data_IF_532133870915
#
_entry.id   IF_532133870915
#
_cell.length_a   1.000
_cell.length_b   1.000
_cell.length_c   1.000
_cell.angle_alpha   90.00
_cell.angle_beta   90.00
_cell.angle_gamma   90.00
#
_symmetry.space_group_name_H-M   'P 1'
#
loop_
_entity.id
_entity.type
_entity.pdbx_description
1 polymer ?
#
# COMPACT_ATOMS: atom_id res chain seq x y z
N UNK A 1 -55.80 -52.24 -7.87
CA UNK A 1 -54.18 -51.85 -8.32
C UNK A 1 -53.37 -51.41 -6.95
N UNK A 2 -52.22 -52.34 -7.00
CA UNK A 2 -51.49 -51.75 -5.92
C UNK A 2 -50.60 -50.55 -6.52
N UNK A 3 -50.41 -49.31 -5.74
CA UNK A 3 -49.87 -48.14 -5.42
C UNK A 3 -48.58 -48.65 -5.32
N UNK A 4 -47.34 -48.20 -6.52
CA UNK A 4 -46.04 -48.92 -6.15
C UNK A 4 -45.13 -47.63 -5.47
N UNK A 5 -44.20 -48.56 -4.34
CA UNK A 5 -43.90 -47.71 -3.12
C UNK A 5 -42.19 -47.06 -3.51
N UNK A 6 -42.18 -47.00 -4.94
CA UNK A 6 -41.11 -46.52 -6.13
C UNK A 6 -41.40 -45.23 -5.85
N UNK A 7 -42.24 -44.69 -6.26
CA UNK A 7 -42.44 -43.30 -6.69
C UNK A 7 -42.45 -42.26 -5.08
N UNK A 8 -42.53 -42.52 -4.11
CA UNK A 8 -42.43 -41.87 -2.55
C UNK A 8 -40.85 -41.89 -2.49
N UNK A 9 -40.69 -42.84 -2.80
CA UNK A 9 -38.63 -42.69 -2.46
C UNK A 9 -38.20 -41.73 -3.11
N UNK A 10 -38.48 -41.42 -4.64
CA UNK A 10 -37.66 -40.32 -5.46
C UNK A 10 -38.31 -39.09 -4.74
N UNK A 11 -39.43 -38.87 -4.41
CA UNK A 11 -39.70 -37.47 -3.83
C UNK A 11 -39.11 -37.11 -2.74
N UNK A 12 -38.68 -37.72 -1.61
CA UNK A 12 -37.71 -37.76 -0.63
C UNK A 12 -36.25 -37.32 -0.63
N UNK A 13 -35.76 -38.20 -2.11
CA UNK A 13 -34.38 -38.03 -2.21
C UNK A 13 -34.21 -36.60 -3.12
N UNK A 14 -35.21 -36.41 -3.66
CA UNK A 14 -35.22 -34.74 -4.23
C UNK A 14 -35.26 -33.64 -3.59
N UNK A 15 -35.93 -34.04 -2.18
CA UNK A 15 -36.39 -32.52 -1.17
C UNK A 15 -35.23 -32.74 -0.05
N UNK A 16 -34.02 -34.34 0.17
CA UNK A 16 -32.82 -34.16 0.96
C UNK A 16 -31.96 -33.35 -0.03
N UNK A 17 -31.92 -33.04 -1.33
CA UNK A 17 -31.03 -32.31 -2.30
C UNK A 17 -31.17 -30.97 -1.97
N UNK A 18 -32.38 -30.58 -1.62
CA UNK A 18 -32.24 -28.51 -1.41
C UNK A 18 -31.89 -28.15 -0.39
N UNK A 19 -31.69 -29.00 0.91
CA UNK A 19 -30.60 -28.49 1.78
C UNK A 19 -28.93 -28.61 1.99
N UNK A 20 -28.80 -28.87 1.18
CA UNK A 20 -27.06 -28.71 0.31
C UNK A 20 -26.60 -27.69 0.07
N UNK A 21 -27.09 -26.47 -0.01
CA UNK A 21 -27.16 -25.12 -0.57
C UNK A 21 -26.63 -24.40 0.30
N UNK A 22 -26.28 -24.23 1.56
CA UNK A 22 -25.67 -23.74 2.87
C UNK A 22 -25.17 -22.54 1.80
N UNK A 23 -24.85 -21.90 1.54
CA UNK A 23 -24.54 -20.56 0.79
C UNK A 23 -23.40 -19.80 1.75
N UNK A 24 -22.43 -20.08 1.93
CA UNK A 24 -21.77 -19.62 3.32
C UNK A 24 -21.44 -17.88 2.85
N UNK A 25 -22.31 -17.39 3.81
CA UNK A 25 -22.02 -15.87 3.18
C UNK A 25 -21.05 -15.51 3.20
N UNK A 26 -20.49 -14.94 2.02
CA UNK A 26 -19.11 -14.52 2.42
C UNK A 26 -19.18 -13.21 3.07
N UNK A 27 -18.66 -13.38 4.60
CA UNK A 27 -17.88 -12.58 5.42
C UNK A 27 -17.22 -11.46 4.36
N UNK A 28 -17.86 -10.14 4.11
CA UNK A 28 -17.20 -9.28 3.58
C UNK A 28 -16.98 -7.93 4.27
N UNK A 29 -15.10 -8.53 4.55
CA UNK A 29 -14.01 -7.99 5.22
C UNK A 29 -14.78 -6.56 4.39
N UNK A 30 -14.04 -5.21 5.59
CA UNK A 30 -14.06 -4.35 5.06
C UNK A 30 -12.90 -3.51 4.61
N UNK A 31 -12.76 -3.21 3.69
CA UNK A 31 -11.09 -2.49 3.02
C UNK A 31 -10.82 -1.34 4.19
N UNK A 32 -9.67 -1.50 4.34
CA UNK A 32 -9.08 -0.49 5.65
C UNK A 32 -8.10 0.65 4.82
N UNK A 33 -9.19 1.76 4.71
CA UNK A 33 -8.86 3.35 4.26
C UNK A 33 -7.01 3.45 5.09
N UNK A 34 -5.77 3.50 4.12
CA UNK A 34 -4.73 3.49 4.24
C UNK A 34 -4.53 5.19 3.91
N UNK A 35 -4.91 5.49 2.63
CA UNK A 35 -4.46 6.86 1.66
C UNK A 35 -5.94 7.18 1.85
N UNK A 36 -6.76 8.71 1.84
CA UNK A 36 -8.01 9.00 2.14
C UNK A 36 -8.17 9.14 0.23
N UNK A 37 -8.24 8.25 -0.47
CA UNK A 37 -8.29 8.17 -2.51
C UNK A 37 -9.86 9.27 -2.40
N UNK A 38 -10.26 10.08 -3.22
CA UNK A 38 -11.24 11.09 -3.50
C UNK A 38 -10.55 11.91 -4.82
N UNK A 39 -11.13 12.70 -5.73
CA UNK A 39 -10.71 13.49 -6.48
C UNK A 39 -10.70 14.67 -5.96
N UNK A 40 -9.89 15.34 -6.48
CA UNK A 40 -9.85 16.51 -5.40
C UNK A 40 -8.91 16.91 -3.99
N UNK A 41 -8.73 15.50 -3.69
CA UNK A 41 -7.55 15.90 -2.71
C UNK A 41 -6.24 15.41 -2.70
N UNK A 42 -5.49 16.48 -1.67
CA UNK A 42 -4.03 16.93 -2.36
C UNK A 42 -3.25 17.16 -0.92
N UNK A 43 -2.09 16.79 -0.78
CA UNK A 43 -1.13 17.03 -0.26
C UNK A 43 0.31 17.84 -0.64
N UNK A 44 0.54 19.22 0.16
CA UNK A 44 1.56 19.48 -0.45
C UNK A 44 3.31 19.39 0.93
N UNK A 45 3.64 18.80 0.78
CA UNK A 45 4.73 18.40 0.93
C UNK A 45 6.33 19.33 0.91
N UNK A 46 6.62 19.97 2.45
CA UNK A 46 8.20 20.38 2.15
C UNK A 46 8.88 19.51 1.77
N UNK A 47 10.07 19.06 0.91
CA UNK A 47 10.89 18.32 0.83
C UNK A 47 12.44 18.77 1.77
N UNK A 48 13.24 17.78 2.09
CA UNK A 48 13.96 18.49 2.84
C UNK A 48 14.95 17.92 2.73
N UNK A 49 16.18 18.14 1.78
CA UNK A 49 17.76 17.57 1.81
C UNK A 49 18.70 17.88 2.93
N UNK A 50 19.02 16.41 3.18
CA UNK A 50 20.69 17.18 4.29
C UNK A 50 21.33 16.03 3.77
N UNK A 51 22.90 16.82 4.13
CA UNK A 51 23.65 15.61 4.17
C UNK A 51 24.46 14.82 4.88
N UNK A 52 25.64 14.11 5.06
CA UNK A 52 25.91 12.82 6.04
C UNK A 52 25.87 13.30 7.44
N UNK A 53 26.12 14.83 7.27
CA UNK A 53 26.56 15.40 8.44
C UNK A 53 24.88 15.82 9.35
N UNK A 54 23.95 15.96 8.93
CA UNK A 54 22.81 16.82 9.23
C UNK A 54 22.52 17.83 8.46
N UNK A 55 23.00 18.28 8.09
CA UNK A 55 23.27 19.59 7.55
C UNK A 55 22.14 19.73 6.58
N UNK A 56 21.24 20.98 6.48
CA UNK A 56 20.46 21.22 5.29
C UNK A 56 20.90 21.61 4.22
N UNK A 57 21.04 21.10 3.16
CA UNK A 57 21.55 20.60 1.51
C UNK A 57 20.30 21.76 0.61
N UNK A 58 19.35 21.56 0.81
CA UNK A 58 18.41 21.88 -0.02
C UNK A 58 16.45 21.95 0.91
N UNK A 59 16.14 23.02 0.54
CA UNK A 59 14.62 23.26 1.04
C UNK A 59 13.81 23.35 -0.87
N UNK A 60 12.55 22.48 -0.48
CA UNK A 60 11.64 22.41 -2.02
C UNK A 60 9.86 21.89 -1.41
N UNK A 61 9.61 22.36 -2.55
CA UNK A 61 8.14 21.42 -1.90
C UNK A 61 7.61 20.96 -3.34
N UNK A 62 6.70 19.81 -2.90
CA UNK A 62 6.34 18.96 -3.92
C UNK A 62 4.72 18.56 -3.08
N UNK A 63 3.76 19.02 -4.26
CA UNK A 63 2.72 18.55 -4.32
C UNK A 63 1.98 17.32 -4.90
N UNK A 64 1.32 16.48 -4.06
CA UNK A 64 0.77 15.74 -4.70
C UNK A 64 -0.81 15.72 -4.88
N UNK A 65 -1.85 15.27 -5.70
CA UNK A 65 -3.46 15.75 -5.84
C UNK A 65 -3.97 14.08 -6.56
N UNK A 66 -5.34 13.80 -6.12
CA UNK A 66 -5.79 12.60 -7.23
C UNK A 66 -6.69 13.67 -8.04
N UNK A 67 -6.41 13.57 -9.07
CA UNK A 67 -6.47 14.45 -10.04
C UNK A 67 -7.74 13.63 -11.06
N UNK A 68 -7.95 12.67 -10.77
CA UNK A 68 -9.50 11.61 -11.09
C UNK A 68 -9.38 10.28 -10.95
N UNK A 69 -10.00 9.25 -11.03
CA UNK A 69 -10.12 7.92 -10.74
C UNK A 69 -10.75 7.47 -12.36
N UNK A 70 -10.70 6.38 -12.17
CA UNK A 70 -11.35 4.90 -13.60
C UNK A 70 -11.58 3.91 -13.14
N UNK A 71 -11.62 3.04 -13.82
CA UNK A 71 -12.33 1.83 -13.83
C UNK A 71 -11.25 0.81 -14.69
N UNK A 72 -10.33 -0.15 -13.90
CA UNK A 72 -9.94 -1.06 -14.51
C UNK A 72 -10.42 -2.43 -13.93
N UNK A 73 -10.52 -3.39 -15.05
CA UNK A 73 -11.62 -4.39 -14.67
C UNK A 73 -12.63 -4.32 -13.58
N UNK A 74 -13.51 -3.51 -13.72
CA UNK A 74 -14.44 -3.18 -12.80
C UNK A 74 -14.33 -2.34 -11.63
N UNK A 75 -13.16 -2.31 -10.99
CA UNK A 75 -12.74 -1.64 -9.75
C UNK A 75 -12.39 -0.05 -10.15
N UNK A 76 -12.38 0.74 -9.25
CA UNK A 76 -12.29 1.76 -9.47
C UNK A 76 -11.10 2.02 -8.62
N UNK A 77 -10.26 2.82 -9.45
CA UNK A 77 -8.54 3.60 -9.08
C UNK A 77 -8.49 4.33 -9.53
N UNK A 78 -7.73 5.28 -8.80
CA UNK A 78 -7.43 6.75 -8.42
C UNK A 78 -6.00 7.24 -9.63
N UNK A 79 -6.16 7.91 -9.74
CA UNK A 79 -4.94 8.75 -10.92
C UNK A 79 -4.24 10.15 -9.89
N UNK A 80 -3.01 9.82 -9.83
CA UNK A 80 -2.30 11.06 -9.27
C UNK A 80 -1.53 11.80 -10.17
N UNK A 81 -1.64 13.13 -9.49
CA UNK A 81 -1.04 14.36 -10.23
C UNK A 81 0.54 13.86 -11.10
N UNK A 82 1.22 12.38 -10.18
CA UNK A 82 2.69 11.91 -10.85
C UNK A 82 2.13 10.55 -11.75
N UNK A 83 0.76 10.98 -12.14
CA UNK A 83 0.65 9.70 -13.15
C UNK A 83 0.30 8.00 -12.41
N UNK A 84 0.59 7.88 -11.05
CA UNK A 84 0.59 7.00 -10.36
C UNK A 84 -1.00 6.16 -10.54
N UNK A 85 -1.65 5.19 -10.66
CA UNK A 85 -2.72 4.61 -10.59
C UNK A 85 -2.69 4.04 -9.02
N UNK A 86 -3.36 4.05 -8.20
CA UNK A 86 -3.77 3.66 -6.87
C UNK A 86 -4.48 3.23 -6.70
N UNK A 87 -4.88 2.63 -5.39
CA UNK A 87 -6.40 2.25 -4.67
C UNK A 87 -6.22 1.79 -3.37
N UNK A 88 -6.93 2.01 -2.15
CA UNK A 88 -7.30 0.87 -1.21
C UNK A 88 -7.65 -0.49 -1.49
N UNK A 89 -7.22 -1.32 -1.10
CA UNK A 89 -7.57 -2.91 -1.35
C UNK A 89 -7.54 -3.60 -0.18
N UNK A 90 -7.75 -4.78 -0.10
CA UNK A 90 -8.18 -5.60 1.16
C UNK A 90 -6.87 -5.87 1.83
N UNK A 91 -6.01 -6.15 0.86
CA UNK A 91 -4.50 -6.36 1.22
C UNK A 91 -3.49 -5.19 1.46
N UNK A 92 -4.72 -3.94 1.14
CA UNK A 92 -3.27 -3.04 1.61
C UNK A 92 -3.88 -1.65 0.49
N UNK A 93 -2.93 -1.04 0.56
CA UNK A 93 -2.47 0.37 -0.37
C UNK A 93 -1.57 -0.29 -2.07
N UNK A 94 -2.63 -0.59 -3.13
CA UNK A 94 -1.75 -0.54 -4.51
C UNK A 94 -1.84 0.19 -5.77
N UNK A 95 -0.44 0.02 -6.03
CA UNK A 95 -0.32 0.34 -7.24
C UNK A 95 -0.42 -0.27 -8.22
N UNK A 96 -1.08 0.21 -9.59
CA UNK A 96 -0.97 -0.45 -10.68
C UNK A 96 -0.07 -0.49 -11.74
N UNK A 97 0.86 -0.74 -12.21
CA UNK A 97 1.85 -0.68 -13.16
C UNK A 97 1.63 -1.18 -14.62
N UNK A 98 1.12 0.14 -15.61
CA UNK A 98 0.51 0.30 -16.90
C UNK A 98 1.16 -0.24 -17.75
N UNK A 99 2.57 -0.58 -18.00
CA UNK A 99 3.30 -1.39 -19.10
C UNK A 99 3.01 -2.56 -18.47
N UNK A 100 3.44 -3.45 -17.71
CA UNK A 100 2.66 -4.24 -17.41
C UNK A 100 1.64 -5.14 -16.98
N UNK A 101 1.08 -4.40 -16.97
CA UNK A 101 -1.08 -4.78 -15.72
C UNK A 101 -0.65 -5.30 -14.80
N UNK A 102 0.24 -5.26 -13.95
CA UNK A 102 0.66 -5.82 -12.74
C UNK A 102 -0.13 -5.06 -11.65
N UNK A 103 0.00 -5.35 -10.51
CA UNK A 103 -0.54 -5.27 -9.34
C UNK A 103 0.50 -4.95 -8.18
N UNK A 104 1.18 -4.08 -7.54
CA UNK A 104 1.61 -4.25 -6.21
C UNK A 104 1.68 -3.04 -5.07
N UNK A 105 1.99 -4.11 -4.15
CA UNK A 105 0.96 -3.59 -2.46
C UNK A 105 2.42 -2.48 -2.26
N UNK A 106 1.74 -0.91 -1.99
CA UNK A 106 2.86 0.01 -1.68
C UNK A 106 2.96 -0.11 -0.08
N UNK A 107 1.73 -0.18 0.70
CA UNK A 107 1.46 0.16 1.99
C UNK A 107 0.51 -1.53 2.81
N UNK A 108 1.63 -2.52 3.07
CA UNK A 108 0.66 -3.92 3.09
C UNK A 108 -0.36 -3.60 4.14
N UNK A 109 -1.36 -4.79 3.87
CA UNK A 109 -1.97 -4.74 5.41
C UNK A 109 -1.72 -5.33 6.47
N UNK A 110 -1.91 -4.97 7.78
CA UNK A 110 -1.53 -6.06 8.58
C UNK A 110 -1.09 -7.83 8.55
N UNK A 111 -1.74 -8.36 7.90
CA UNK A 111 -2.46 -9.97 7.43
C UNK A 111 -1.17 -9.88 6.41
N UNK A 112 -0.72 -9.15 5.52
CA UNK A 112 -0.15 -9.15 4.23
C UNK A 112 1.85 -8.13 4.45
N UNK A 113 1.95 -8.03 5.72
CA UNK A 113 3.24 -7.15 6.31
C UNK A 113 4.24 -8.37 5.50
N UNK A 114 5.65 -7.36 5.43
CA UNK A 114 6.86 -8.24 5.18
C UNK A 114 6.82 -8.93 3.78
N UNK A 115 6.30 -8.68 2.68
CA UNK A 115 6.08 -8.73 1.53
C UNK A 115 7.74 -8.55 0.85
N UNK A 116 8.22 -8.69 -0.15
CA UNK A 116 9.19 -8.50 -1.18
C UNK A 116 9.04 -8.37 -2.35
N UNK A 117 9.67 -7.39 -3.22
CA UNK A 117 9.59 -7.33 -4.63
C UNK A 117 10.97 -7.50 -5.35
N UNK A 118 11.47 -8.34 -5.97
CA UNK A 118 12.52 -8.06 -7.12
C UNK A 118 12.51 -7.67 -8.04
N UNK A 119 13.62 -6.66 -8.52
CA UNK A 119 13.77 -6.08 -9.80
C UNK A 119 15.33 -6.33 -10.00
N UNK A 120 15.20 -7.15 -11.34
CA UNK A 120 16.90 -7.62 -12.38
C UNK A 120 17.02 -6.27 -13.47
N UNK A 121 18.19 -5.81 -13.22
CA UNK A 121 18.14 -4.75 -14.20
C UNK A 121 19.78 -5.03 -14.63
N UNK A 122 20.30 -4.77 -16.10
CA UNK A 122 21.26 -4.99 -16.52
C UNK A 122 22.46 -5.14 -15.64
N UNK A 123 22.70 -4.55 -14.75
CA UNK A 123 24.32 -4.34 -14.10
C UNK A 123 23.54 -4.27 -12.77
N UNK A 124 22.87 -4.21 -12.01
CA UNK A 124 22.37 -4.41 -10.43
C UNK A 124 20.73 -4.99 -10.58
N UNK A 125 20.73 -6.00 -9.47
CA UNK A 125 19.55 -6.18 -8.88
C UNK A 125 19.18 -5.73 -7.45
N UNK A 126 17.72 -5.35 -7.49
CA UNK A 126 17.28 -4.40 -6.22
C UNK A 126 15.89 -5.55 -5.73
N UNK A 127 16.01 -5.89 -4.43
CA UNK A 127 14.85 -5.99 -3.64
C UNK A 127 14.16 -4.88 -2.89
N UNK A 128 13.14 -5.19 -2.35
CA UNK A 128 12.48 -4.28 -1.89
C UNK A 128 11.51 -4.67 -1.18
N UNK A 129 11.63 -4.48 0.13
CA UNK A 129 11.08 -5.05 1.73
C UNK A 129 10.18 -4.48 2.09
N UNK A 130 9.18 -4.61 2.30
CA UNK A 130 7.01 -3.75 2.94
C UNK A 130 7.12 -4.55 3.99
N UNK A 131 7.39 -3.41 5.23
CA UNK A 131 6.80 -3.60 6.66
C UNK A 131 5.85 -3.06 7.12
N UNK A 132 4.73 -3.32 7.72
CA UNK A 132 3.89 -2.20 8.67
C UNK A 132 3.96 -2.57 10.32
N UNK A 133 3.97 -1.58 10.78
CA UNK A 133 4.04 -1.75 12.12
C UNK A 133 2.73 -2.27 12.58
N UNK A 134 2.34 -3.28 13.57
CA UNK A 134 1.22 -3.62 14.38
C UNK A 134 0.26 -2.62 14.39
N UNK A 135 0.67 -1.53 14.82
CA UNK A 135 0.01 -0.69 15.38
C UNK A 135 0.54 0.75 15.10
N UNK A 136 -0.31 1.78 15.87
CA UNK A 136 0.42 2.96 15.52
C UNK A 136 1.32 3.76 16.40
N UNK A 137 2.46 4.07 15.76
CA UNK A 137 3.66 4.77 16.33
C UNK A 137 3.90 6.35 16.48
N UNK A 138 4.44 6.70 17.45
CA UNK A 138 5.02 8.11 17.64
C UNK A 138 5.45 8.76 16.53
N UNK A 139 5.10 10.24 16.02
CA UNK A 139 5.90 10.59 15.05
C UNK A 139 6.55 12.27 15.27
N UNK A 140 7.67 12.19 15.28
CA UNK A 140 8.53 12.98 16.52
C UNK A 140 8.04 13.90 15.35
N UNK A 141 8.13 15.18 16.22
CA UNK A 141 7.57 16.84 16.04
C UNK A 141 7.04 16.85 14.48
N UNK A 142 5.93 16.19 14.40
CA UNK A 142 4.87 16.22 13.31
C UNK A 142 3.60 17.20 13.69
N UNK A 143 3.52 18.13 13.17
CA UNK A 143 2.36 19.44 13.35
C UNK A 143 0.92 18.53 13.06
N UNK A 144 1.17 17.79 12.08
CA UNK A 144 -0.48 17.27 11.62
C UNK A 144 -1.13 15.60 12.52
N UNK A 145 -0.11 15.37 13.41
CA UNK A 145 -0.34 13.95 14.27
C UNK A 145 0.44 13.57 15.28
N UNK A 146 0.22 13.13 16.31
CA UNK A 146 1.42 12.75 17.20
C UNK A 146 1.99 10.96 16.97
N UNK A 147 0.40 10.57 16.34
CA UNK A 147 0.91 8.91 15.95
C UNK A 147 0.14 8.62 14.85
N UNK A 148 0.65 7.68 14.24
CA UNK A 148 0.43 7.01 12.78
C UNK A 148 1.20 5.83 12.64
N UNK A 149 0.34 5.04 11.20
CA UNK A 149 1.19 3.63 11.09
C UNK A 149 2.36 3.86 10.29
N UNK A 150 3.73 3.38 10.77
CA UNK A 150 4.48 3.62 10.01
C UNK A 150 4.62 1.97 8.82
N UNK A 151 5.18 2.37 7.88
CA UNK A 151 5.45 1.65 6.86
C UNK A 151 6.81 1.90 6.03
N UNK A 152 7.73 0.86 6.67
CA UNK A 152 9.03 0.53 6.19
C UNK A 152 9.66 -0.23 5.02
N UNK A 153 10.20 0.40 4.40
CA UNK A 153 10.85 -0.09 3.21
C UNK A 153 12.22 0.10 2.78
N UNK A 154 12.90 -1.46 3.20
CA UNK A 154 14.00 -1.63 2.99
C UNK A 154 14.55 -2.17 1.71
N UNK A 155 15.30 -1.41 1.00
CA UNK A 155 15.78 -1.11 -0.79
C UNK A 155 16.95 -1.84 -0.37
N UNK A 156 17.49 -3.17 -0.71
CA UNK A 156 18.50 -3.67 -0.88
C UNK A 156 18.72 -3.81 -2.41
N UNK A 157 20.00 -3.37 -2.87
CA UNK A 157 21.18 -3.21 -4.20
C UNK A 157 21.82 -4.07 -3.86
N UNK A 158 22.49 -4.89 -5.06
CA UNK A 158 23.29 -5.81 -5.71
C UNK A 158 23.61 -5.75 -7.23
N UNK A 159 25.07 -5.08 -6.79
CA UNK A 159 25.78 -4.61 -8.41
C UNK A 159 26.39 -5.78 -8.41
N UNK A 160 26.29 -6.30 -10.11
CA UNK A 160 26.49 -7.55 -10.67
C UNK A 160 28.35 -7.51 -10.47
N UNK A 161 28.93 -6.11 -10.70
CA UNK A 161 30.22 -5.80 -11.39
C UNK A 161 31.29 -6.36 -9.81
N UNK A 162 30.48 -6.07 -8.46
CA UNK A 162 31.34 -5.71 -7.36
C UNK A 162 30.53 -6.99 -6.37
N UNK A 163 29.65 -7.40 -6.35
CA UNK A 163 28.94 -8.45 -5.54
C UNK A 163 28.31 -7.38 -4.03
N UNK A 164 28.98 -6.58 -4.26
CA UNK A 164 28.82 -5.82 -2.65
C UNK A 164 27.25 -5.09 -2.56
N UNK A 165 26.50 -5.49 -1.69
CA UNK A 165 25.33 -5.32 -1.37
C UNK A 165 25.26 -3.60 -0.66
N UNK A 166 24.03 -2.85 -1.34
CA UNK A 166 24.02 -1.68 -0.40
C UNK A 166 22.65 -1.72 -0.20
N UNK A 167 22.01 -0.87 1.04
CA UNK A 167 20.40 -1.02 1.68
C UNK A 167 20.45 0.14 1.70
N UNK A 168 19.34 0.88 1.68
CA UNK A 168 18.72 2.01 1.93
C UNK A 168 17.27 1.76 2.53
N UNK A 169 17.20 2.68 3.42
CA UNK A 169 15.86 2.57 4.49
C UNK A 169 15.04 3.67 3.87
N UNK A 170 13.59 3.28 3.83
CA UNK A 170 12.53 4.62 3.79
C UNK A 170 11.37 4.25 5.19
N UNK A 171 10.94 5.21 5.28
CA UNK A 171 9.97 5.39 6.55
C UNK A 171 8.94 5.91 5.94
N UNK A 172 7.91 5.76 6.27
CA UNK A 172 6.54 6.36 5.91
C UNK A 172 5.68 6.13 6.68
N UNK A 173 5.24 7.83 7.28
CA UNK A 173 4.09 7.62 8.60
C UNK A 173 2.95 8.30 7.88
N UNK A 174 1.51 7.42 7.96
CA UNK A 174 0.44 7.42 7.58
C UNK A 174 -0.55 7.44 8.21
N UNK A 175 -1.48 8.32 8.45
CA UNK A 175 -2.40 7.96 8.61
C UNK A 175 -4.12 8.20 8.04
N UNK A 176 -5.24 7.21 8.37
CA UNK A 176 -6.04 6.84 7.48
C UNK A 176 -7.03 8.42 7.11
N UNK A 177 -7.42 9.17 8.01
CA UNK A 177 -7.73 10.45 7.76
C UNK A 177 -7.64 11.84 7.18
N UNK A 178 -5.97 11.45 7.14
CA UNK A 178 -4.95 12.71 6.35
C UNK A 178 -4.64 11.66 5.04
N UNK A 179 -3.91 10.97 5.56
CA UNK A 179 -2.77 10.06 4.44
C UNK A 179 -1.71 10.46 4.60
N UNK A 180 -0.72 10.06 4.17
CA UNK A 180 0.86 10.46 4.39
C UNK A 180 1.42 11.65 4.99
N UNK A 181 1.88 11.84 6.13
CA UNK A 181 2.32 12.93 6.74
C UNK A 181 3.67 12.77 6.85
N UNK A 182 4.57 11.91 6.86
CA UNK A 182 5.72 11.79 6.66
C UNK A 182 6.27 10.79 5.95
N UNK A 183 7.86 11.37 5.46
CA UNK A 183 8.61 10.58 4.56
C UNK A 183 10.20 11.10 4.98
N UNK A 184 11.14 9.56 5.66
CA UNK A 184 12.26 9.80 5.92
C UNK A 184 12.80 8.91 5.18
N UNK A 185 13.98 9.19 4.32
CA UNK A 185 14.97 8.42 3.78
C UNK A 185 15.98 8.99 4.00
N UNK A 186 17.12 7.35 4.30
CA UNK A 186 18.14 7.50 5.10
C UNK A 186 19.52 6.94 4.11
N UNK A 187 20.63 7.63 3.77
CA UNK A 187 21.67 6.98 3.12
C UNK A 187 21.92 5.84 3.33
N UNK A 188 22.87 5.05 2.12
CA UNK A 188 23.22 4.06 1.97
C UNK A 188 24.33 3.32 3.19
N UNK A 189 23.43 2.17 3.99
CA UNK A 189 24.31 1.51 4.87
C UNK A 189 24.55 2.60 5.74
N UNK A 190 23.40 3.45 6.45
CA UNK A 190 23.58 4.31 7.30
C UNK A 190 21.97 4.46 7.71
N UNK A 191 22.29 5.00 9.06
CA UNK A 191 20.96 5.53 9.92
C UNK A 191 20.68 7.25 9.75
N UNK A 192 21.41 7.80 8.87
CA UNK A 192 21.70 9.19 8.84
C UNK A 192 20.76 9.42 7.74
N UNK A 193 19.74 10.34 7.91
CA UNK A 193 18.64 11.14 7.47
C UNK A 193 19.54 11.48 6.07
N UNK A 194 18.60 11.50 5.11
CA UNK A 194 19.09 11.54 3.48
C UNK A 194 18.22 12.73 2.96
N UNK A 195 16.74 12.81 3.21
CA UNK A 195 15.60 13.41 3.14
C UNK A 195 14.44 13.46 3.70
N UNK A 196 13.62 14.14 4.01
CA UNK A 196 12.29 14.48 4.85
C UNK A 196 11.51 14.66 3.77
N UNK A 197 10.32 13.84 3.70
CA UNK A 197 8.99 14.85 2.99
C UNK A 197 8.19 15.08 4.49
N UNK A 198 7.93 16.30 4.68
CA UNK A 198 7.09 16.94 5.86
C UNK A 198 5.70 17.63 5.18
N UNK A 199 4.71 16.84 5.40
CA UNK A 199 3.20 17.38 5.28
C UNK A 199 3.06 18.95 6.02
N UNK A 200 2.93 19.89 4.88
CA UNK A 200 2.69 21.28 4.87
C UNK A 200 1.40 21.84 4.99
N UNK A 201 0.66 21.20 4.02
CA UNK A 201 -1.21 21.32 4.30
C UNK A 201 -1.96 20.23 3.47
N UNK A 202 -2.81 20.27 3.66
CA UNK A 202 -3.80 19.44 2.63
C UNK A 202 -5.27 19.97 2.89
N UNK A 203 -5.67 18.94 1.48
CA UNK A 203 -7.50 19.20 1.85
C UNK A 203 -8.02 17.63 1.72
N UNK A 204 -8.66 17.12 2.46
CA UNK A 204 -9.08 15.71 2.07
C UNK A 204 -10.84 15.90 2.51
N UNK A 205 -11.71 15.38 1.55
CA UNK A 205 -12.72 15.81 1.62
C UNK A 205 -13.63 14.80 2.13
#
# INVERSE_FOLDING_TARGET
MKQQPLFRAFALLCLALCFSSCDKEEEIIPVEVIMPLQVGNEWVYEVIDYNTDGDVLTTSSFRRQVVKDTLISKTTWYILSNGSIVRNDRDGYVYYRKDAKEQYITYPSPEMSGIAYGYEYPNYTLWIYHRRTSGLVAVPDSPHADQALEFSFERQTSQKASSSLSTTWVKEYVTPDIGMIRTDWYYADSDKLMRRYELKSYRVK
#
